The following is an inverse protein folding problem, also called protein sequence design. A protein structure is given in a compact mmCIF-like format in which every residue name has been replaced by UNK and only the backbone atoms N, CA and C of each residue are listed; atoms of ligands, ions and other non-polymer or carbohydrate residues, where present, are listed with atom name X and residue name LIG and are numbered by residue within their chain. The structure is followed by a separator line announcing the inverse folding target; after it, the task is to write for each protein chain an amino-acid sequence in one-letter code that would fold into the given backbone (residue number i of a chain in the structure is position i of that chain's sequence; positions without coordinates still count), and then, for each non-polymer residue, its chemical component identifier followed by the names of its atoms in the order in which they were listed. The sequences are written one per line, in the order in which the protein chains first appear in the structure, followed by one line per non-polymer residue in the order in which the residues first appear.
data_IF_615206025172
#
_entry.id   IF_615206025172
#
_cell.length_a   1.000
_cell.length_b   1.000
_cell.length_c   1.000
_cell.angle_alpha   90.00
_cell.angle_beta   90.00
_cell.angle_gamma   90.00
#
_symmetry.space_group_name_H-M   'P 1'
#
loop_
_entity.id
_entity.type
_entity.pdbx_description
1 polymer ?
#
# COMPACT_ATOMS: atom_id res chain seq x y z
N UNK A 1 22.43 4.85 -7.35
CA UNK A 1 23.49 3.85 -8.78
C UNK A 1 24.60 4.32 -8.96
N UNK A 2 25.46 4.02 -9.32
CA UNK A 2 26.64 4.44 -9.64
C UNK A 2 27.37 3.60 -11.31
N UNK A 3 27.65 4.23 -12.40
CA UNK A 3 27.63 3.93 -13.23
C UNK A 3 29.72 3.85 -13.64
N UNK A 4 30.34 2.16 -13.71
CA UNK A 4 31.11 2.63 -13.90
C UNK A 4 31.50 1.53 -15.17
N UNK A 5 31.88 2.42 -16.04
CA UNK A 5 32.33 2.01 -17.12
C UNK A 5 31.28 0.77 -18.04
N UNK A 6 31.21 -0.35 -17.96
CA UNK A 6 30.34 -1.27 -18.78
C UNK A 6 29.30 -2.46 -17.54
N UNK A 7 29.58 -1.36 -16.07
CA UNK A 7 28.86 -1.78 -14.85
C UNK A 7 28.23 -0.82 -14.50
N UNK A 8 26.87 -0.99 -14.02
CA UNK A 8 25.95 -0.34 -13.31
C UNK A 8 26.11 -0.96 -11.91
N UNK A 9 26.28 -0.26 -10.92
CA UNK A 9 26.22 -0.47 -9.17
C UNK A 9 25.15 -0.23 -8.84
N UNK A 10 24.42 -1.02 -7.97
CA UNK A 10 23.25 -0.55 -7.74
C UNK A 10 23.07 -1.11 -5.98
N UNK A 11 22.91 -0.28 -4.97
CA UNK A 11 22.61 -0.98 -3.72
C UNK A 11 21.24 -0.99 -3.38
N UNK A 12 20.40 -1.45 -2.95
CA UNK A 12 19.40 -2.22 -2.43
C UNK A 12 18.84 -2.43 -0.88
N UNK A 13 18.43 -1.23 -0.46
CA UNK A 13 18.15 -0.99 0.96
C UNK A 13 16.54 -2.35 1.26
N UNK A 14 16.79 -3.69 1.48
CA UNK A 14 15.78 -3.89 1.90
C UNK A 14 15.30 -4.18 3.59
N UNK A 15 13.87 -3.28 3.77
CA UNK A 15 13.32 -3.35 4.84
C UNK A 15 11.91 -3.45 4.25
N UNK A 16 10.87 -3.92 4.07
CA UNK A 16 9.83 -3.88 3.70
C UNK A 16 9.44 -2.42 2.93
N UNK A 17 8.42 -1.82 3.45
CA UNK A 17 8.50 -0.48 2.90
C UNK A 17 8.50 0.66 3.94
N UNK A 18 9.63 0.12 4.35
CA UNK A 18 9.77 1.56 5.71
C UNK A 18 11.65 2.01 5.48
N UNK A 19 12.08 2.77 4.63
CA UNK A 19 13.49 3.35 4.45
C UNK A 19 14.06 2.00 3.82
N UNK A 20 13.74 1.96 2.76
CA UNK A 20 14.06 0.80 1.76
C UNK A 20 14.27 1.31 0.06
N UNK A 21 15.39 0.71 -0.74
CA UNK A 21 15.31 0.88 -1.95
C UNK A 21 15.36 -0.15 -2.66
N UNK A 22 14.31 -0.17 -3.71
CA UNK A 22 14.41 -1.60 -4.65
C UNK A 22 14.65 -1.34 -6.27
N UNK A 23 15.07 -2.14 -7.23
CA UNK A 23 15.16 -1.66 -8.37
C UNK A 23 14.78 -2.94 -9.44
N UNK A 24 14.04 -2.38 -10.07
CA UNK A 24 13.19 -2.92 -11.19
C UNK A 24 14.07 -2.45 -12.93
N UNK A 25 14.24 -3.82 -13.79
CA UNK A 25 14.66 -2.85 -15.16
C UNK A 25 13.81 -3.35 -16.03
N UNK A 26 13.27 -2.60 -16.95
CA UNK A 26 12.86 -3.30 -18.37
C UNK A 26 13.15 -3.74 -18.81
N UNK A 27 13.09 -5.07 -19.38
CA UNK A 27 13.76 -6.09 -20.10
C UNK A 27 12.51 -5.97 -21.63
N UNK A 28 12.07 -5.49 -21.86
CA UNK A 28 11.19 -5.12 -22.88
C UNK A 28 9.56 -6.08 -22.62
N UNK A 29 9.14 -6.23 -21.91
CA UNK A 29 7.80 -6.52 -21.44
C UNK A 29 7.59 -6.31 -20.14
N UNK A 30 8.71 -6.38 -19.27
CA UNK A 30 7.77 -6.19 -17.66
C UNK A 30 9.02 -5.32 -17.00
N UNK A 31 8.73 -4.97 -16.09
CA UNK A 31 9.97 -4.44 -14.64
C UNK A 31 9.96 -6.09 -14.21
N UNK A 32 11.37 -6.15 -14.27
CA UNK A 32 11.98 -7.38 -13.53
C UNK A 32 12.97 -6.60 -12.27
N UNK A 33 12.99 -7.45 -11.17
CA UNK A 33 13.70 -7.11 -9.85
C UNK A 33 15.45 -7.11 -10.65
N UNK A 34 15.99 -6.06 -10.03
CA UNK A 34 17.48 -6.02 -10.54
C UNK A 34 18.69 -7.17 -10.84
N UNK A 35 17.64 -7.97 -9.73
CA UNK A 35 18.94 -9.55 -8.50
C UNK A 35 18.22 -10.34 -10.44
N UNK A 36 16.91 -10.50 -10.76
CA UNK A 36 17.03 -10.96 -12.18
C UNK A 36 17.52 -10.71 -13.37
N UNK A 37 18.06 -9.65 -13.50
CA UNK A 37 18.90 -9.20 -15.10
C UNK A 37 19.80 -10.36 -15.47
N UNK A 38 20.30 -10.47 -16.35
CA UNK A 38 20.84 -11.22 -17.02
C UNK A 38 22.30 -10.77 -16.69
N UNK A 39 23.22 -12.04 -15.78
CA UNK A 39 24.60 -11.22 -15.67
C UNK A 39 25.08 -10.49 -14.53
N UNK A 40 23.95 -10.13 -13.98
CA UNK A 40 23.66 -9.48 -12.45
C UNK A 40 24.54 -10.13 -11.00
N UNK A 41 25.30 -9.70 -10.56
CA UNK A 41 26.04 -10.38 -9.47
C UNK A 41 25.98 -9.64 -8.48
N UNK A 42 25.28 -10.50 -7.53
CA UNK A 42 25.40 -9.99 -5.25
C UNK A 42 27.08 -9.36 -5.70
N UNK A 43 27.60 -8.35 -5.43
CA UNK A 43 29.03 -8.33 -4.54
C UNK A 43 29.14 -7.95 -3.33
N UNK A 44 27.85 -7.53 -2.96
CA UNK A 44 28.09 -7.17 -0.81
C UNK A 44 26.70 -7.74 -0.09
N UNK A 45 27.02 -8.33 0.59
CA UNK A 45 25.68 -8.38 1.55
C UNK A 45 26.07 -7.72 2.91
N UNK A 46 25.52 -6.41 3.61
CA UNK A 46 25.69 -5.95 4.78
C UNK A 46 24.17 -6.37 5.59
N UNK A 47 24.60 -7.22 6.33
CA UNK A 47 23.53 -7.77 7.36
C UNK A 47 23.23 -6.40 8.69
N UNK A 48 22.14 -5.92 9.44
CA UNK A 48 22.22 -4.85 9.74
C UNK A 48 20.00 -5.28 9.95
N UNK A 49 19.85 -3.99 10.32
CA UNK A 49 18.19 -3.47 10.68
C UNK A 49 18.02 -3.35 9.71
N UNK A 50 18.69 -3.05 8.81
CA UNK A 50 18.34 -3.25 6.96
C UNK A 50 19.31 -4.02 6.42
N UNK A 51 18.90 -4.46 5.17
CA UNK A 51 19.51 -5.59 4.76
C UNK A 51 20.55 -4.99 3.97
N UNK A 52 21.43 -4.08 3.19
CA UNK A 52 21.63 -4.08 2.27
C UNK A 52 22.09 -5.03 1.24
N UNK A 53 22.12 -4.76 -0.10
CA UNK A 53 22.49 -5.49 -1.07
C UNK A 53 23.08 -4.79 -2.13
N UNK A 54 24.11 -4.70 -2.59
CA UNK A 54 25.05 -4.25 -4.09
C UNK A 54 25.23 -5.37 -5.01
N UNK A 55 24.71 -4.79 -6.14
CA UNK A 55 24.36 -5.66 -7.50
C UNK A 55 25.31 -4.75 -8.00
N UNK A 56 26.24 -5.44 -9.32
CA UNK A 56 26.99 -5.43 -10.36
C UNK A 56 26.13 -6.08 -11.53
N UNK A 57 26.13 -4.78 -12.43
CA UNK A 57 24.87 -5.10 -13.50
C UNK A 57 25.68 -4.82 -15.13
N UNK A 58 25.86 -5.72 -15.65
CA UNK A 58 26.42 -5.03 -17.11
C UNK A 58 25.62 -4.52 -17.85
N UNK A 59 25.75 -3.37 -17.90
CA UNK A 59 25.03 -2.34 -18.83
C UNK A 59 24.45 -2.95 -20.48
N UNK A 60 25.31 -3.68 -21.15
CA UNK A 60 24.74 -4.34 -21.87
C UNK A 60 23.05 -5.03 -21.70
N UNK A 61 23.47 -5.94 -20.38
CA UNK A 61 21.60 -6.70 -20.09
C UNK A 61 20.70 -5.63 -19.89
N UNK A 62 20.98 -3.93 -20.01
CA UNK A 62 20.06 -3.43 -19.52
C UNK A 62 19.35 -2.58 -21.16
N UNK A 63 18.43 -3.01 -20.92
CA UNK A 63 17.52 -3.04 -22.26
C UNK A 63 16.73 -1.62 -22.88
N UNK A 64 16.43 -1.11 -20.98
CA UNK A 64 15.04 -0.38 -21.30
C UNK A 64 15.23 0.66 -19.61
N UNK A 65 14.27 1.46 -19.20
CA UNK A 65 14.17 2.32 -18.41
C UNK A 65 14.40 1.25 -17.06
N UNK A 66 14.74 1.86 -15.74
CA UNK A 66 15.21 1.09 -14.41
C UNK A 66 14.28 1.89 -13.60
N UNK A 67 13.24 1.73 -13.39
CA UNK A 67 12.27 1.72 -12.14
C UNK A 67 12.94 1.73 -10.95
N UNK A 68 13.35 2.61 -10.30
CA UNK A 68 13.77 2.96 -8.74
C UNK A 68 12.73 3.16 -7.56
N UNK A 69 12.08 2.31 -6.93
CA UNK A 69 11.51 2.91 -6.08
C UNK A 69 11.73 2.72 -4.37
N UNK A 70 11.66 4.11 -4.10
CA UNK A 70 12.38 4.22 -2.41
C UNK A 70 11.16 4.55 -1.60
N UNK A 71 11.41 3.89 -0.60
CA UNK A 71 10.32 4.03 0.82
C UNK A 71 10.92 5.01 1.68
N UNK A 72 10.43 6.26 2.23
CA UNK A 72 10.62 6.61 3.12
C UNK A 72 10.84 6.11 4.57
N UNK A 73 11.48 6.44 5.50
CA UNK A 73 11.11 5.89 6.96
C UNK A 73 9.80 5.90 7.99
N UNK A 74 8.67 6.69 7.31
CA UNK A 74 7.71 6.47 7.50
C UNK A 74 6.27 5.82 6.93
N UNK A 75 7.48 5.47 5.45
CA UNK A 75 6.60 4.34 4.46
C UNK A 75 6.40 5.14 3.15
N UNK A 76 6.21 6.15 2.74
CA UNK A 76 5.33 6.86 1.71
C UNK A 76 6.76 6.43 0.87
N UNK A 77 6.26 5.54 -0.55
CA UNK A 77 7.16 5.74 -1.88
C UNK A 77 7.23 7.07 -2.90
N UNK A 78 8.26 7.19 -3.17
CA UNK A 78 8.44 7.45 -4.39
C UNK A 78 9.31 6.85 -5.40
N UNK A 79 8.64 6.70 -6.54
CA UNK A 79 9.25 6.26 -7.86
C UNK A 79 9.56 7.30 -8.89
N UNK A 80 10.84 6.39 -9.27
CA UNK A 80 11.97 7.19 -10.18
C UNK A 80 12.23 6.54 -11.49
N UNK A 81 12.21 7.10 -12.59
CA UNK A 81 12.71 6.65 -13.55
C UNK A 81 13.82 6.87 -14.35
N UNK A 82 14.60 6.02 -14.69
CA UNK A 82 15.86 6.11 -14.66
C UNK A 82 16.41 5.37 -16.35
N UNK A 83 17.10 6.10 -17.06
CA UNK A 83 17.34 5.77 -17.87
C UNK A 83 19.12 5.92 -18.53
N UNK A 84 19.46 5.21 -18.79
CA UNK A 84 20.96 5.06 -19.45
C UNK A 84 21.00 5.46 -20.25
N UNK A 85 21.91 6.53 -21.23
CA UNK A 85 22.12 7.15 -22.05
C UNK A 85 23.56 7.53 -22.03
N UNK A 86 24.30 7.61 -23.43
CA UNK A 86 25.60 8.19 -23.58
C UNK A 86 26.18 7.61 -21.94
N UNK A 87 26.37 6.76 -21.51
CA UNK A 87 27.23 6.16 -20.68
C UNK A 87 27.01 7.27 -19.56
N UNK A 88 25.69 8.03 -19.22
CA UNK A 88 25.19 8.62 -18.19
C UNK A 88 23.75 8.05 -17.68
N UNK A 89 23.51 8.00 -16.57
CA UNK A 89 22.07 7.95 -15.69
C UNK A 89 21.39 9.22 -16.03
N UNK A 90 19.93 8.93 -16.46
CA UNK A 90 19.22 10.68 -16.46
C UNK A 90 18.34 9.74 -14.94
N UNK A 91 17.39 10.33 -14.45
CA UNK A 91 16.19 10.10 -13.59
C UNK A 91 15.60 11.14 -13.38
N UNK A 92 13.63 11.00 -13.62
CA UNK A 92 12.96 11.77 -13.60
C UNK A 92 12.06 10.98 -12.25
N UNK A 93 11.30 11.64 -11.55
CA UNK A 93 10.34 11.92 -10.44
C UNK A 93 9.45 11.27 -11.33
N UNK A 94 8.62 10.31 -11.29
CA UNK A 94 7.06 9.96 -11.56
C UNK A 94 5.60 10.29 -10.39
N UNK A 95 5.10 11.17 -10.64
CA UNK A 95 4.24 11.63 -9.80
C UNK A 95 3.24 10.45 -10.40
N UNK A 96 2.82 9.26 -9.68
CA UNK A 96 2.04 8.26 -9.75
C UNK A 96 0.72 8.54 -8.77
N UNK A 97 -0.25 9.06 -9.58
CA UNK A 97 -1.42 9.18 -9.12
C UNK A 97 -2.31 7.50 -9.49
N UNK A 98 -3.40 7.43 -9.09
CA UNK A 98 -4.45 6.36 -9.33
C UNK A 98 -4.33 6.05 -10.56
N UNK A 99 -4.67 6.88 -11.51
CA UNK A 99 -4.66 5.99 -12.88
C UNK A 99 -2.92 5.72 -13.25
N UNK A 100 -2.39 6.09 -13.12
CA UNK A 100 -0.71 6.14 -13.18
C UNK A 100 -0.15 4.88 -12.90
N UNK A 101 -0.84 5.13 -11.22
CA UNK A 101 -0.64 3.56 -10.93
C UNK A 101 -1.09 2.06 -11.29
N UNK A 102 -2.41 2.32 -12.25
CA UNK A 102 -3.10 1.38 -12.46
C UNK A 102 -2.42 0.83 -14.13
N UNK A 103 -1.85 2.27 -14.60
CA UNK A 103 -0.81 1.50 -15.87
C UNK A 103 0.42 0.80 -15.22
N UNK A 104 1.05 1.34 -14.59
CA UNK A 104 2.41 0.85 -13.92
C UNK A 104 2.63 -0.45 -13.24
N UNK A 105 1.15 -1.06 -12.72
CA UNK A 105 1.03 -2.07 -11.92
C UNK A 105 0.96 -3.33 -13.46
N UNK A 106 0.34 -2.97 -13.98
CA UNK A 106 0.50 -4.00 -15.35
C UNK A 106 1.39 -4.45 -16.10
N UNK A 107 2.64 -3.05 -15.94
CA UNK A 107 4.46 -3.80 -15.68
C UNK A 107 5.18 -4.48 -15.21
N UNK A 108 4.46 -4.90 -14.32
CA UNK A 108 5.49 -5.36 -13.19
C UNK A 108 5.38 -7.01 -13.82
N UNK A 109 6.18 -7.90 -13.60
CA UNK A 109 5.72 -9.30 -13.48
C UNK A 109 5.67 -10.01 -12.49
N UNK A 110 4.40 -11.02 -12.86
CA UNK A 110 3.86 -11.52 -11.68
C UNK A 110 4.13 -12.87 -11.73
N UNK A 111 4.08 -13.88 -10.46
CA UNK A 111 4.18 -14.81 -10.98
C UNK A 111 2.87 -15.88 -10.79
N UNK A 112 2.72 -16.87 -10.94
CA UNK A 112 1.36 -17.21 -11.65
C UNK A 112 0.34 -17.26 -10.10
N UNK A 113 0.90 -17.51 -9.18
CA UNK A 113 0.14 -16.93 -7.64
C UNK A 113 -0.62 -15.50 -7.71
N UNK A 114 0.40 -14.77 -8.29
CA UNK A 114 0.57 -13.48 -7.90
C UNK A 114 -0.82 -13.07 -8.97
N UNK A 115 -0.67 -13.59 -9.79
CA UNK A 115 -1.76 -12.97 -10.99
C UNK A 115 -3.55 -13.37 -10.56
N UNK A 116 -4.00 -14.65 -9.86
CA UNK A 116 -5.00 -14.33 -9.38
C UNK A 116 -5.51 -13.74 -8.18
N UNK A 117 -4.44 -13.24 -7.32
CA UNK A 117 -4.69 -12.71 -6.39
C UNK A 117 -4.81 -11.17 -6.58
N UNK A 118 -4.06 -10.64 -7.38
CA UNK A 118 -4.42 -9.16 -7.70
C UNK A 118 -5.12 -8.84 -8.37
N UNK A 119 -5.60 -9.89 -9.30
CA UNK A 119 -6.87 -9.87 -9.83
C UNK A 119 -8.32 -9.61 -9.06
N UNK A 120 -8.11 -10.74 -8.51
CA UNK A 120 -9.34 -10.69 -7.11
C UNK A 120 -8.89 -9.60 -6.24
N UNK A 121 -8.17 -8.91 -5.67
CA UNK A 121 -8.00 -7.85 -5.09
C UNK A 121 -8.73 -6.16 -6.25
N UNK A 122 -8.26 -6.55 -7.68
CA UNK A 122 -8.86 -5.23 -8.19
C UNK A 122 -10.17 -5.10 -8.50
N UNK A 123 -11.13 -6.15 -8.64
CA UNK A 123 -12.12 -7.08 -8.43
C UNK A 123 -13.30 -6.97 -7.21
N UNK A 124 -12.29 -7.04 -5.93
CA UNK A 124 -12.92 -6.77 -5.01
C UNK A 124 -12.88 -5.26 -4.14
N UNK A 125 -11.90 -4.76 -4.32
CA UNK A 125 -11.65 -4.04 -3.39
C UNK A 125 -12.08 -2.59 -3.77
N UNK A 126 -12.07 -2.04 -4.52
CA UNK A 126 -13.32 -1.13 -5.24
C UNK A 126 -14.64 -1.22 -4.79
N UNK A 127 -15.01 -2.18 -5.38
CA UNK A 127 -16.87 -2.36 -4.75
C UNK A 127 -16.86 -2.27 -3.11
N UNK A 128 -16.06 -3.12 -2.70
CA UNK A 128 -16.22 -3.10 -0.89
C UNK A 128 -16.07 -1.90 -0.61
N UNK A 129 -15.23 -0.57 -1.20
CA UNK A 129 -14.87 0.74 -0.86
C UNK A 129 -15.99 1.62 -1.06
N UNK A 130 -16.50 1.00 -2.75
CA UNK A 130 -17.86 2.19 -2.73
C UNK A 130 -18.92 1.38 -2.14
N UNK A 131 -19.51 0.32 -1.15
CA UNK A 131 -20.48 0.26 -0.45
C UNK A 131 -20.41 0.55 1.12
N UNK A 132 -18.82 0.52 0.97
CA UNK A 132 -18.57 1.31 2.66
C UNK A 132 -18.95 2.71 2.28
N UNK A 133 -18.49 3.51 1.61
CA UNK A 133 -18.93 4.97 1.01
C UNK A 133 -20.37 5.19 1.33
N UNK A 134 -20.97 4.40 0.51
CA UNK A 134 -22.75 4.16 0.67
C UNK A 134 -23.32 4.46 1.80
N UNK A 135 -22.73 3.36 2.40
CA UNK A 135 -23.26 3.13 4.29
C UNK A 135 -22.83 4.47 4.80
N UNK A 136 -21.83 5.05 4.73
CA UNK A 136 -21.52 6.24 5.36
C UNK A 136 -22.29 7.49 5.04
N UNK A 137 -22.63 7.70 3.99
CA UNK A 137 -23.74 8.18 3.39
C UNK A 137 -24.78 8.25 4.75
N UNK A 138 -25.52 7.05 4.30
CA UNK A 138 -26.89 6.78 5.02
C UNK A 138 -26.87 6.71 6.60
N UNK A 139 -25.51 6.89 6.71
CA UNK A 139 -25.27 6.42 8.52
C UNK A 139 -24.78 8.28 8.77
N UNK A 140 -25.18 8.92 7.78
CA UNK A 140 -24.51 10.78 8.05
C UNK A 140 -22.95 11.12 8.36
N UNK A 141 -21.96 9.71 8.34
CA UNK A 141 -20.65 9.71 8.78
C UNK A 141 -19.92 10.58 7.55
N UNK A 142 -19.06 11.46 8.23
CA UNK A 142 -18.63 12.33 7.39
C UNK A 142 -16.83 12.34 6.35
N UNK A 143 -16.33 11.23 7.89
CA UNK A 143 -15.32 10.70 6.94
C UNK A 143 -14.91 9.84 7.95
N UNK A 144 -13.89 8.56 7.42
CA UNK A 144 -13.32 7.85 8.71
C UNK A 144 -11.66 8.36 8.40
N UNK A 145 -11.59 9.11 9.96
CA UNK A 145 -10.05 9.18 10.19
C UNK A 145 -9.75 8.25 10.79
N UNK A 146 -8.11 7.87 10.26
CA UNK A 146 -7.55 6.81 10.88
C UNK A 146 -5.62 7.37 11.67
N UNK A 147 -5.61 6.52 12.48
CA UNK A 147 -4.57 6.93 13.82
C UNK A 147 -3.87 5.75 13.44
N UNK A 148 -2.38 5.82 13.90
CA UNK A 148 -1.40 5.14 14.57
C UNK A 148 -1.09 4.55 13.10
N UNK A 149 -1.16 2.99 13.56
CA UNK A 149 -1.14 1.95 12.42
C UNK A 149 -1.51 1.72 11.17
N UNK A 150 -2.90 2.72 11.34
CA UNK A 150 -3.99 2.23 10.08
C UNK A 150 -3.72 3.31 8.91
N UNK A 151 -2.48 3.55 8.44
CA UNK A 151 -2.41 4.49 7.45
C UNK A 151 -2.21 3.46 6.34
N UNK A 152 -1.88 2.07 6.06
CA UNK A 152 -1.91 1.65 5.29
C UNK A 152 -3.53 1.39 4.93
N UNK A 153 -4.01 1.56 5.81
CA UNK A 153 -5.76 1.07 5.38
C UNK A 153 -6.25 2.39 5.08
N UNK A 154 -5.82 3.79 5.38
CA UNK A 154 -6.54 4.92 4.47
C UNK A 154 -5.93 4.59 3.56
N UNK A 155 -4.59 4.51 2.99
CA UNK A 155 -3.63 4.42 1.34
C UNK A 155 -4.77 3.16 0.77
N UNK A 156 -5.05 2.54 1.29
CA UNK A 156 -5.44 1.23 0.33
C UNK A 156 -7.03 1.40 0.15
N UNK A 157 -7.75 2.44 0.83
CA UNK A 157 -9.41 3.42 1.05
C UNK A 157 -9.71 4.20 0.31
N UNK A 158 -8.23 5.27 -0.21
CA UNK A 158 -8.54 6.36 -0.55
C UNK A 158 -8.22 5.71 -2.26
N UNK A 159 -6.94 5.02 -2.33
CA UNK A 159 -6.02 4.91 -3.91
C UNK A 159 -5.59 3.14 -3.75
N UNK A 160 -7.15 2.61 -4.25
CA UNK A 160 -6.23 1.09 -3.91
C UNK A 160 -5.32 0.59 -4.59
N UNK A 161 -5.51 1.15 -6.29
CA UNK A 161 -4.17 0.99 -7.10
C UNK A 161 -2.90 1.40 -6.97
N UNK A 162 -2.50 2.46 -6.41
CA UNK A 162 -1.80 2.88 -5.92
C UNK A 162 -1.09 2.02 -4.30
N UNK A 163 -2.29 1.90 -3.09
CA UNK A 163 -1.64 0.83 -2.54
C UNK A 163 -0.97 -0.55 -3.16
N UNK A 164 -1.87 -1.00 -3.83
CA UNK A 164 -1.40 -2.16 -4.90
C UNK A 164 0.04 -1.94 -5.49
N UNK A 165 0.05 -1.27 -6.37
CA UNK A 165 1.79 -0.94 -6.69
C UNK A 165 2.66 -0.81 -5.48
N UNK A 166 2.09 -0.21 -4.29
CA UNK A 166 3.36 -0.12 -3.49
C UNK A 166 3.59 -1.12 -2.92
N UNK A 167 2.86 -2.30 -3.10
CA UNK A 167 2.64 -3.83 -2.67
C UNK A 167 3.79 -4.53 -3.48
N UNK A 168 3.75 -4.24 -5.03
CA UNK A 168 4.10 -5.03 -6.06
C UNK A 168 5.44 -4.03 -6.16
N UNK A 169 5.89 -3.52 -5.61
CA UNK A 169 6.98 -2.92 -5.89
C UNK A 169 8.33 -3.90 -4.68
N UNK A 170 7.53 -4.38 -3.75
CA UNK A 170 8.48 -5.51 -2.68
C UNK A 170 9.09 -6.95 -3.62
N UNK A 171 10.56 -6.87 -3.44
CA UNK A 171 10.92 -7.56 -4.75
C UNK A 171 10.54 -9.58 -4.21
N UNK A 172 10.16 -9.35 -2.97
CA UNK A 172 9.82 -11.25 -2.52
C UNK A 172 8.60 -11.44 -2.80
N UNK A 173 8.39 -12.50 -3.53
CA UNK A 173 6.81 -12.56 -3.73
C UNK A 173 6.18 -13.40 -2.56
N UNK A 174 6.44 -14.11 -1.53
CA UNK A 174 5.92 -14.19 -0.17
C UNK A 174 5.34 -12.67 0.40
N UNK A 175 6.43 -11.92 -0.10
CA UNK A 175 6.10 -10.89 1.09
C UNK A 175 5.02 -10.33 0.49
N UNK A 176 4.91 -9.80 -0.89
CA UNK A 176 3.72 -9.44 -2.26
C UNK A 176 2.64 -10.21 -1.68
N UNK A 177 2.02 -11.08 -1.22
CA UNK A 177 1.20 -12.37 -1.07
C UNK A 177 0.42 -11.79 -0.11
N UNK A 178 1.11 -12.02 0.93
CA UNK A 178 1.08 -11.61 2.53
C UNK A 178 -0.03 -10.21 2.31
N UNK A 179 1.38 -8.97 2.07
CA UNK A 179 0.83 -7.88 1.95
C UNK A 179 -0.58 -8.12 1.34
N UNK A 180 -0.68 -8.50 0.56
CA UNK A 180 -2.18 -7.87 -0.23
C UNK A 180 -3.40 -8.68 0.15
N UNK A 181 -3.10 -9.67 0.89
CA UNK A 181 -4.08 -10.59 1.97
C UNK A 181 -4.40 -9.92 2.69
N UNK A 182 -3.35 -9.40 3.58
CA UNK A 182 -3.42 -8.31 4.71
C UNK A 182 -4.25 -7.20 4.32
N UNK A 183 -4.25 -6.49 2.97
CA UNK A 183 -5.19 -5.11 2.67
C UNK A 183 -6.32 -5.40 2.61
N UNK A 184 -7.17 -6.77 1.91
CA UNK A 184 -7.64 -7.09 1.42
C UNK A 184 -8.97 -7.93 2.59
N UNK A 185 -8.27 -8.28 3.51
CA UNK A 185 -8.55 -8.82 4.87
C UNK A 185 -9.15 -6.97 5.94
N UNK A 186 -8.14 -6.05 6.30
CA UNK A 186 -8.60 -4.75 6.31
C UNK A 186 -9.49 -4.05 5.55
N UNK A 187 -9.87 -4.05 4.20
CA UNK A 187 -11.06 -3.53 4.01
C UNK A 187 -12.44 -4.52 3.37
N UNK A 188 -12.47 -5.72 3.99
CA UNK A 188 -13.44 -6.90 4.13
C UNK A 188 -13.79 -6.16 5.36
N UNK A 189 -13.15 -6.24 6.51
CA UNK A 189 -13.22 -5.97 7.67
C UNK A 189 -13.88 -4.93 8.10
N UNK A 190 -13.68 -4.04 7.39
CA UNK A 190 -14.31 -2.35 7.55
C UNK A 190 -15.44 -2.35 6.69
N UNK A 191 -15.67 -3.18 5.73
CA UNK A 191 -16.81 -3.41 5.06
C UNK A 191 -18.15 -4.40 5.72
N UNK A 192 -17.01 -5.29 6.38
CA UNK A 192 -18.77 -6.52 7.68
C UNK A 192 -19.21 -5.36 8.71
N UNK A 193 -18.05 -4.47 9.11
CA UNK A 193 -18.39 -3.41 10.36
C UNK A 193 -19.56 -2.34 9.55
N UNK A 194 -19.59 -1.95 8.47
CA UNK A 194 -20.63 -1.32 7.74
C UNK A 194 -21.89 -1.63 7.46
N UNK A 195 -21.71 -3.34 7.31
CA UNK A 195 -22.99 -4.05 7.78
C UNK A 195 -23.54 -4.16 8.77
N UNK A 196 -23.41 -3.98 9.74
CA UNK A 196 -23.44 -3.97 11.26
C UNK A 196 -24.03 -2.66 11.20
N UNK A 197 -23.99 -1.42 10.93
CA UNK A 197 -24.79 -0.32 10.97
C UNK A 197 -25.33 -0.53 10.26
N UNK A 198 -26.07 -0.87 8.68
CA UNK A 198 -26.88 -1.32 7.60
C UNK A 198 -28.15 -2.18 8.71
N UNK A 199 -27.78 -2.64 9.20
CA UNK A 199 -29.08 -3.72 9.90
C UNK A 199 -29.66 -3.31 11.19
N UNK A 200 -28.95 -2.11 11.58
CA UNK A 200 -29.32 -1.56 12.55
C UNK A 200 -30.33 -0.34 12.46
N UNK A 201 -30.05 0.46 10.78
CA UNK A 201 -30.21 1.73 9.85
C UNK A 201 -29.21 2.37 11.20
N UNK A 202 -28.30 2.55 11.47
CA UNK A 202 -27.85 3.29 12.03
C UNK A 202 -27.13 4.79 11.86
N UNK A 203 -27.56 5.67 12.63
CA UNK A 203 -26.83 7.28 12.25
C UNK A 203 -25.92 7.19 13.06
N UNK A 204 -24.47 7.75 12.72
CA UNK A 204 -23.82 8.09 13.43
C UNK A 204 -23.77 9.45 14.50
N UNK A 205 -23.13 9.22 15.79
CA UNK A 205 -23.47 10.00 16.76
C UNK A 205 -22.06 11.02 16.44
N UNK A 206 -21.90 12.00 17.06
CA UNK A 206 -21.02 13.52 17.20
C UNK A 206 -20.59 13.30 18.34
N UNK A 207 -19.40 12.10 18.33
CA UNK A 207 -18.80 12.02 19.51
C UNK A 207 -17.51 10.90 19.00
N UNK A 208 -16.11 11.40 20.23
CA UNK A 208 -15.19 10.78 19.52
C UNK A 208 -14.31 10.46 20.91
N UNK A 209 -13.54 9.65 21.17
CA UNK A 209 -13.02 9.13 22.57
C UNK A 209 -11.36 9.88 22.30
N UNK A 210 -10.73 10.12 23.33
CA UNK A 210 -9.54 10.96 23.49
C UNK A 210 -9.08 10.78 24.87
N UNK A 211 -8.34 9.45 24.90
CA UNK A 211 -7.52 8.91 26.09
C UNK A 211 -8.36 8.64 27.43
N UNK A 212 -9.53 7.82 27.00
CA UNK A 212 -10.64 7.28 27.45
C UNK A 212 -11.51 8.16 27.73
N UNK A 213 -11.54 9.28 27.43
CA UNK A 213 -12.44 10.79 27.52
C UNK A 213 -13.24 10.72 26.07
N UNK A 214 -15.45 10.44 26.38
CA UNK A 214 -15.61 10.54 25.20
C UNK A 214 -15.83 11.86 25.01
N UNK A 215 -15.73 12.89 23.99
CA UNK A 215 -15.96 14.13 23.55
C UNK A 215 -17.15 14.57 22.63
N UNK A 216 -17.51 15.63 22.79
CA UNK A 216 -18.48 15.88 21.37
C UNK A 216 -17.54 16.60 20.42
N UNK A 217 -17.14 15.93 19.47
CA UNK A 217 -16.36 16.44 18.31
C UNK A 217 -16.61 16.85 17.08
N UNK A 218 -16.69 17.55 16.44
CA UNK A 218 -17.18 18.31 15.44
C UNK A 218 -16.83 17.29 13.80
N UNK A 219 -17.90 16.88 13.55
CA UNK A 219 -17.97 16.14 12.73
C UNK A 219 -18.09 14.58 12.93
N UNK A 220 -19.55 13.64 12.42
CA UNK A 220 -19.80 12.29 12.98
C UNK A 220 -19.11 11.67 11.88
N UNK A 221 -17.69 11.19 12.36
CA UNK A 221 -16.41 10.66 11.97
C UNK A 221 -16.74 9.34 12.60
N UNK A 222 -15.93 8.40 11.66
CA UNK A 222 -15.71 7.06 12.26
C UNK A 222 -13.72 6.83 12.56
N UNK A 223 -13.53 6.35 13.44
CA UNK A 223 -12.08 6.29 14.00
C UNK A 223 -11.38 5.15 13.77
N UNK A 224 -10.55 4.93 13.25
CA UNK A 224 -9.57 3.16 12.82
C UNK A 224 -7.90 3.53 13.39
N UNK A 225 -7.98 3.29 14.90
CA UNK A 225 -6.89 3.24 15.28
C UNK A 225 -6.62 1.60 15.18
N UNK A 226 -5.07 1.16 15.01
CA UNK A 226 -4.95 -0.31 15.05
C UNK A 226 -4.29 -0.48 16.69
N UNK A 227 -4.15 -1.24 17.41
CA UNK A 227 -3.32 -1.77 18.19
C UNK A 227 -4.13 -0.99 19.66
N UNK A 228 -5.04 -0.02 19.76
CA UNK A 228 -5.86 0.43 20.27
C UNK A 228 -7.14 0.11 20.66
N UNK A 229 -7.78 0.02 22.06
CA UNK A 229 -9.54 -0.51 21.91
C UNK A 229 -10.10 0.53 22.37
N UNK A 230 -10.14 1.65 21.55
CA UNK A 230 -11.06 2.61 20.69
C UNK A 230 -12.07 2.19 20.20
N UNK A 231 -13.31 2.79 20.37
CA UNK A 231 -14.44 2.84 19.14
C UNK A 231 -14.28 3.49 18.23
N UNK A 232 -14.81 2.53 17.38
CA UNK A 232 -14.97 3.43 15.86
C UNK A 232 -16.11 4.06 15.58
N UNK A 233 -16.51 3.39 15.90
CA UNK A 233 -18.13 4.74 16.12
C UNK A 233 -19.11 4.35 17.35
N UNK A 234 -20.19 5.61 17.41
CA UNK A 234 -21.54 5.90 18.52
C UNK A 234 -22.04 6.17 17.34
N UNK A 235 -23.03 4.78 17.38
CA UNK A 235 -24.28 5.02 16.39
C UNK A 235 -25.63 4.78 16.94
N UNK A 236 -26.73 5.80 16.44
CA UNK A 236 -28.15 5.32 17.11
C UNK A 236 -28.38 4.72 16.09
N UNK A 237 -29.67 3.79 16.73
CA UNK A 237 -30.29 3.01 15.49
C UNK A 237 -31.97 3.71 15.55
N UNK A 238 -32.19 3.59 14.23
CA UNK A 238 -33.54 4.08 13.69
C UNK A 238 -34.41 3.73 14.26
N UNK A 239 -34.17 1.69 13.99
CA UNK A 239 -35.20 1.22 14.41
C UNK A 239 -35.85 0.72 15.60
N UNK A 240 -34.82 0.48 16.73
CA UNK A 240 -35.02 0.91 17.90
C UNK A 240 -34.78 1.90 18.93
N UNK A 241 -34.34 3.39 18.69
CA UNK A 241 -33.82 4.24 19.13
C UNK A 241 -32.68 4.04 20.70
N UNK A 242 -32.06 3.04 20.12
CA UNK A 242 -31.06 2.77 20.66
C UNK A 242 -30.16 3.22 20.84
N UNK A 243 -28.95 3.26 21.36
CA UNK A 243 -27.50 3.70 21.34
C UNK A 243 -26.60 2.66 20.86
N UNK A 244 -25.69 2.60 20.28
CA UNK A 244 -24.41 1.30 20.26
C UNK A 244 -23.14 1.92 19.97
N UNK A 245 -22.10 1.18 21.15
CA UNK A 245 -20.94 1.59 20.17
C UNK A 245 -20.14 0.60 20.23
N UNK A 246 -19.41 0.76 18.99
CA UNK A 246 -19.14 -0.39 17.79
C UNK A 246 -17.55 -0.76 18.26
N UNK A 247 -16.81 -1.61 18.67
CA UNK A 247 -15.46 -1.81 18.73
C UNK A 247 -14.89 -2.11 17.43
N UNK A 248 -13.86 -2.33 17.09
CA UNK A 248 -13.39 -3.33 15.95
C UNK A 248 -11.29 -3.03 16.39
N UNK A 249 -11.02 -4.41 16.30
CA UNK A 249 -9.34 -4.47 16.23
C UNK A 249 -9.59 -5.49 15.05
N UNK A 250 -8.54 -5.06 14.02
CA UNK A 250 -8.26 -5.32 12.76
C UNK A 250 -7.22 -6.52 13.25
N UNK A 251 -7.96 -7.79 12.34
CA UNK A 251 -7.14 -8.92 12.31
C UNK A 251 -5.56 -8.29 12.06
N UNK A 252 -4.59 -8.81 12.55
CA UNK A 252 -2.95 -8.53 12.32
C UNK A 252 -2.13 -9.80 12.40
#
# INVERSE_FOLDING_TARGET
MNLYGTELEVVERRSGTRGSDYYYVHDGSFFIPISAVPGARLVSKEPGRRIELTYKVPTSSIKGPILHVSFSNSGYPLFEICTLSNNSMQCCICDCDEDSAKVLLNMFKLSKDEVYLVRFYMDTVSPLINDIKSVMVRSKTSDIRFGGYAERLRETFKTPYFSLLTLMALPDEKGRIQSIEVRLSHIAELWVFTKLIEVIDGETLDRWVIEGLTINSPGNNWWIEFMRNEPIAFIKSRRNNEEYTIYYQPSI
#
